data_IF_585801160512
#
_entry.id   IF_585801160512
#
_cell.length_a   1.000
_cell.length_b   1.000
_cell.length_c   1.000
_cell.angle_alpha   90.00
_cell.angle_beta   90.00
_cell.angle_gamma   90.00
#
_symmetry.space_group_name_H-M   'P 1'
#
loop_
_entity.id
_entity.type
_entity.pdbx_description
1 polymer ?
#
# COMPACT_ATOMS: atom_id res chain seq x y z
N UNK A 1 2.68 0.46 -10.86
CA UNK A 1 3.12 0.95 -9.30
C UNK A 1 1.61 1.90 -9.21
N UNK A 2 1.59 1.79 -7.61
CA UNK A 2 0.57 2.35 -7.16
C UNK A 2 0.57 3.73 -7.00
N UNK A 3 0.20 4.87 -7.44
CA UNK A 3 -0.12 6.54 -8.05
C UNK A 3 -0.17 6.76 -7.28
N UNK A 4 0.62 7.97 -5.44
CA UNK A 4 0.66 9.02 -5.00
C UNK A 4 0.62 9.90 -5.45
N UNK A 5 -0.31 10.85 -5.21
CA UNK A 5 -0.41 12.29 -5.49
C UNK A 5 0.18 13.05 -4.49
N UNK A 6 1.08 13.73 -4.60
CA UNK A 6 1.55 14.47 -3.11
C UNK A 6 0.92 16.11 -3.05
N UNK A 7 -0.36 16.37 -3.75
CA UNK A 7 -0.46 17.79 -4.06
C UNK A 7 -1.87 17.15 -3.46
N UNK A 8 -2.55 16.11 -3.67
CA UNK A 8 -3.94 15.82 -3.27
C UNK A 8 -4.38 15.56 -2.21
N UNK A 9 -5.37 16.02 -1.65
CA UNK A 9 -5.86 15.86 0.05
C UNK A 9 -7.13 14.96 -0.31
N UNK A 10 -6.69 13.81 0.46
CA UNK A 10 -7.77 12.76 0.28
C UNK A 10 -7.06 11.65 0.58
N UNK A 11 -7.20 10.17 0.30
CA UNK A 11 -6.96 8.80 0.77
C UNK A 11 -6.62 8.04 -0.57
N UNK A 12 -5.06 7.31 0.29
CA UNK A 12 -4.50 6.27 -0.53
C UNK A 12 -4.62 5.31 -0.18
N UNK A 13 -5.12 4.49 -1.51
CA UNK A 13 -5.84 2.79 -1.08
C UNK A 13 -4.54 2.04 -1.22
N UNK A 14 -4.15 1.26 -0.74
CA UNK A 14 -3.51 -0.19 -0.47
C UNK A 14 -3.84 -1.40 -0.26
N UNK A 15 -3.68 -2.40 -0.97
CA UNK A 15 -4.23 -3.88 -1.07
C UNK A 15 -3.19 -4.65 -0.56
N UNK A 16 -3.50 -5.57 0.73
CA UNK A 16 -2.39 -6.47 0.99
C UNK A 16 -3.20 -8.00 0.48
N UNK A 17 -2.29 -8.51 -0.99
CA UNK A 17 -2.96 -9.28 -1.50
C UNK A 17 -3.44 -10.66 -0.62
N UNK A 18 -4.55 -11.20 -0.93
CA UNK A 18 -4.64 -12.75 -0.05
C UNK A 18 -4.21 -13.88 -0.92
N UNK A 19 -3.94 -15.07 -0.68
CA UNK A 19 -3.54 -16.61 -1.42
C UNK A 19 -4.11 -17.24 -1.00
N UNK A 20 -3.83 -18.48 -2.35
CA UNK A 20 -4.67 -19.86 -1.03
C UNK A 20 -3.80 -20.10 0.02
N UNK A 21 -2.84 -19.40 0.17
CA UNK A 21 -2.06 -19.96 1.37
C UNK A 21 -1.78 -18.54 2.58
N UNK A 22 -2.66 -17.74 2.27
CA UNK A 22 -2.83 -16.37 2.86
C UNK A 22 -4.14 -15.61 2.95
N UNK A 23 -4.30 -15.91 4.40
CA UNK A 23 -6.10 -15.46 5.01
C UNK A 23 -5.60 -14.46 5.41
N UNK A 24 -6.14 -13.38 4.73
CA UNK A 24 -5.77 -11.57 4.93
C UNK A 24 -6.78 -10.98 6.12
N UNK A 25 -7.92 -11.65 6.14
CA UNK A 25 -8.73 -12.13 7.55
C UNK A 25 -7.85 -12.07 9.06
N UNK A 26 -6.61 -12.71 9.17
CA UNK A 26 -5.84 -12.78 10.08
C UNK A 26 -5.31 -11.70 10.88
N UNK A 27 -4.84 -10.86 9.61
CA UNK A 27 -4.54 -9.58 10.14
C UNK A 27 -4.93 -8.73 10.20
N UNK A 28 -4.46 -7.99 11.84
CA UNK A 28 -4.42 -6.92 12.77
C UNK A 28 -4.20 -5.51 11.86
N UNK A 29 -5.41 -4.87 11.02
CA UNK A 29 -5.11 -3.50 10.30
C UNK A 29 -4.96 -2.58 10.88
N UNK A 30 -5.18 -2.63 12.18
CA UNK A 30 -4.60 -1.50 12.97
C UNK A 30 -3.62 -1.33 13.35
N UNK A 31 -2.28 -2.27 13.22
CA UNK A 31 -1.18 -2.16 13.22
C UNK A 31 -0.24 -1.86 12.67
N UNK A 32 -1.18 -1.74 10.87
CA UNK A 32 -0.50 -1.90 9.77
C UNK A 32 0.22 -0.45 9.77
N UNK A 33 1.55 -0.14 8.91
CA UNK A 33 2.11 1.25 8.94
C UNK A 33 3.26 0.90 7.83
N UNK A 34 3.34 2.12 6.82
CA UNK A 34 4.63 2.13 6.16
C UNK A 34 6.17 2.65 6.74
N UNK A 35 6.86 2.16 6.62
CA UNK A 35 8.39 2.19 6.98
C UNK A 35 8.42 3.02 8.46
N UNK A 36 7.34 1.80 9.25
CA UNK A 36 7.41 2.09 11.10
C UNK A 36 7.25 3.78 10.95
N UNK A 37 6.40 4.41 10.23
CA UNK A 37 6.25 5.71 10.43
C UNK A 37 4.96 5.92 11.36
N UNK A 38 4.14 4.80 12.01
CA UNK A 38 2.94 5.01 12.73
C UNK A 38 1.51 5.93 12.21
N UNK A 39 1.70 5.57 10.80
CA UNK A 39 1.02 6.11 10.22
C UNK A 39 -0.58 4.76 10.07
N UNK A 40 -1.25 5.06 10.44
CA UNK A 40 -2.34 4.31 10.80
C UNK A 40 -3.40 4.47 9.88
N UNK A 41 -3.84 2.78 8.90
CA UNK A 41 -5.13 3.17 8.50
C UNK A 41 -6.26 3.74 8.67
N UNK A 42 -7.29 4.83 8.34
CA UNK A 42 -8.37 5.47 8.38
C UNK A 42 -9.38 4.33 8.64
N UNK A 43 -9.40 3.40 7.96
CA UNK A 43 -10.73 2.52 7.74
C UNK A 43 -10.00 1.06 6.49
N UNK A 44 -10.60 0.18 6.64
CA UNK A 44 -10.32 -0.97 5.69
C UNK A 44 -11.48 -1.71 5.13
N UNK A 45 -11.48 -2.58 4.02
CA UNK A 45 -12.29 -3.58 3.46
C UNK A 45 -11.84 -4.77 2.93
N UNK A 46 -12.52 -5.67 2.72
CA UNK A 46 -12.32 -7.05 2.33
C UNK A 46 -12.77 -7.37 0.66
N UNK A 47 -12.07 -6.62 -0.18
CA UNK A 47 -12.30 -7.13 -1.39
C UNK A 47 -11.23 -7.67 -2.31
N UNK A 48 -11.60 -8.24 -3.61
CA UNK A 48 -10.62 -8.69 -4.54
C UNK A 48 -10.64 -7.89 -5.60
N UNK A 49 -9.52 -7.14 -5.18
CA UNK A 49 -8.93 -5.57 -5.73
C UNK A 49 -7.40 -6.01 -6.34
N UNK A 50 -6.45 -6.80 -5.62
CA UNK A 50 -5.18 -6.82 -6.45
C UNK A 50 -4.99 -7.95 -6.75
N UNK A 51 -4.20 -8.23 -7.92
CA UNK A 51 -3.08 -9.51 -8.20
C UNK A 51 -2.09 -9.77 -7.40
N UNK A 52 -1.27 -10.60 -6.40
CA UNK A 52 0.17 -10.51 -5.74
C UNK A 52 1.26 -10.04 -7.35
N UNK A 53 2.00 -9.12 -7.06
CA UNK A 53 3.11 -9.25 -8.16
C UNK A 53 4.00 -10.21 -7.77
N UNK A 54 4.32 -11.05 -8.65
CA UNK A 54 4.92 -11.86 -8.77
C UNK A 54 6.60 -11.08 -9.02
N UNK A 55 7.29 -11.88 -7.73
CA UNK A 55 8.80 -11.01 -7.92
C UNK A 55 9.66 -11.47 -8.77
N UNK A 56 10.24 -10.89 -10.09
CA UNK A 56 10.94 -11.33 -10.55
C UNK A 56 12.05 -10.77 -10.50
N UNK A 57 13.46 -11.30 -10.24
CA UNK A 57 14.59 -10.92 -10.03
C UNK A 57 15.08 -9.91 -10.86
N UNK A 58 15.43 -8.65 -10.73
CA UNK A 58 15.54 -7.57 -11.65
C UNK A 58 14.56 -6.53 -11.86
N UNK A 59 13.43 -6.54 -11.67
CA UNK A 59 12.52 -6.28 -11.97
C UNK A 59 11.59 -5.62 -10.52
N UNK A 60 11.68 -4.56 -10.37
CA UNK A 60 11.47 -3.32 -9.39
C UNK A 60 9.78 -2.99 -9.91
N UNK A 61 9.11 -3.29 -9.96
CA UNK A 61 7.51 -3.21 -10.56
C UNK A 61 6.62 -3.15 -9.69
N UNK A 62 5.23 -2.69 -9.79
CA UNK A 62 4.32 -3.37 -9.36
C UNK A 62 3.45 -3.89 -10.58
N UNK A 63 2.13 -4.38 -10.30
CA UNK A 63 1.05 -4.95 -11.30
C UNK A 63 0.14 -4.04 -11.30
N UNK A 64 -0.17 -3.94 -12.58
CA UNK A 64 -1.88 -3.20 -12.63
C UNK A 64 -3.16 -4.24 -13.02
N UNK A 65 -2.68 -5.46 -12.78
CA UNK A 65 -3.59 -6.50 -12.73
C UNK A 65 -4.60 -6.28 -11.08
N UNK A 66 -5.44 -6.61 -11.54
CA UNK A 66 -6.77 -6.58 -10.33
C UNK A 66 -7.18 -7.74 -10.00
N UNK A 67 -8.61 -8.11 -10.15
CA UNK A 67 -8.81 -8.86 -9.20
C UNK A 67 -8.16 -10.57 -9.80
N UNK A 68 -8.31 -11.43 -8.78
CA UNK A 68 -7.62 -12.85 -9.18
C UNK A 68 -8.05 -13.60 -8.40
N UNK A 69 -9.36 -13.18 -7.82
CA UNK A 69 -10.23 -14.41 -7.01
C UNK A 69 -9.90 -14.82 -5.50
N UNK A 70 -8.61 -13.95 -4.79
CA UNK A 70 -8.58 -14.15 -3.81
C UNK A 70 -9.02 -12.56 -3.14
N UNK A 71 -9.23 -13.26 -1.77
CA UNK A 71 -9.85 -11.82 -0.93
C UNK A 71 -8.92 -11.05 -0.30
N UNK A 72 -8.33 -9.56 -1.12
CA UNK A 72 -7.06 -8.53 -0.07
C UNK A 72 -7.98 -7.57 0.72
N UNK A 73 -6.86 -7.49 1.34
CA UNK A 73 -7.27 -6.30 2.70
C UNK A 73 -6.77 -4.95 2.15
N UNK A 74 -8.01 -4.57 1.95
CA UNK A 74 -7.83 -2.59 1.05
C UNK A 74 -7.44 -1.63 2.09
N UNK A 75 -6.50 -1.18 2.38
CA UNK A 75 -6.43 -0.45 3.31
C UNK A 75 -6.79 1.40 2.55
N UNK A 76 -7.22 2.34 3.62
CA UNK A 76 -6.77 4.06 3.53
C UNK A 76 -6.38 4.58 4.22
N UNK A 77 -5.36 4.85 3.68
CA UNK A 77 -4.69 6.01 4.71
C UNK A 77 -4.76 7.15 4.02
N UNK A 78 -4.29 8.16 4.93
CA UNK A 78 -4.67 9.76 4.92
C UNK A 78 -3.51 10.08 3.77
N UNK A 79 -3.98 10.92 2.60
CA UNK A 79 -2.24 11.17 1.43
C UNK A 79 -1.21 12.15 2.48
N UNK A 80 -1.96 13.17 3.12
CA UNK A 80 -1.34 14.04 3.41
C UNK A 80 -0.31 13.95 4.41
N UNK A 81 -0.86 12.84 5.26
CA UNK A 81 -0.35 12.75 6.86
C UNK A 81 0.78 11.15 6.07
N UNK A 82 0.30 10.25 5.21
CA UNK A 82 1.40 9.15 4.58
C UNK A 82 2.43 9.67 4.05
N UNK A 83 2.56 10.92 2.92
CA UNK A 83 2.72 12.10 2.17
C UNK A 83 4.35 12.73 3.55
N UNK A 84 3.94 13.48 4.05
CA UNK A 84 4.80 14.12 5.29
C UNK A 84 5.48 13.06 6.12
N UNK A 85 4.71 11.85 6.44
CA UNK A 85 5.77 11.01 6.83
C UNK A 85 6.48 10.31 6.56
N UNK A 86 6.27 9.77 5.38
CA UNK A 86 7.45 9.08 4.39
C UNK A 86 8.50 10.20 3.88
N UNK A 87 8.17 11.27 3.62
CA UNK A 87 9.10 12.42 2.93
C UNK A 87 8.56 12.49 1.52
N UNK A 88 7.56 11.73 0.91
CA UNK A 88 7.34 11.39 -0.62
C UNK A 88 6.99 12.62 -1.74
N UNK A 89 7.21 13.60 -0.88
CA UNK A 89 7.38 15.14 -1.63
C UNK A 89 8.82 15.46 -2.59
N UNK A 90 9.76 14.87 -1.64
CA UNK A 90 10.98 14.56 -2.35
C UNK A 90 11.12 13.54 -3.30
N UNK A 91 10.54 12.72 -3.63
CA UNK A 91 10.32 11.63 -5.14
C UNK A 91 9.60 12.15 -6.19
N UNK A 92 9.07 13.34 -6.10
CA UNK A 92 8.20 13.40 -7.20
C UNK A 92 9.08 13.31 -8.90
N UNK A 93 8.01 12.56 -9.13
CA UNK A 93 8.72 11.88 -10.90
C UNK A 93 9.30 10.20 -10.85
N UNK A 94 9.30 10.01 -9.16
CA UNK A 94 10.27 8.57 -9.07
C UNK A 94 9.16 7.88 -8.76
N UNK A 95 9.41 6.36 -8.74
CA UNK A 95 9.09 5.53 -8.34
C UNK A 95 9.88 4.70 -6.69
N UNK A 96 9.38 5.05 -5.94
CA UNK A 96 9.64 3.98 -4.52
C UNK A 96 9.29 3.28 -4.02
N UNK A 97 9.76 2.22 -3.22
CA UNK A 97 9.43 1.27 -2.35
C UNK A 97 9.18 1.50 -1.26
N UNK A 98 8.31 0.78 -0.85
CA UNK A 98 7.73 1.05 0.50
C UNK A 98 7.57 0.07 1.50
N UNK A 99 7.89 -0.23 2.08
CA UNK A 99 8.15 -1.16 3.11
C UNK A 99 6.69 -1.29 4.05
N UNK A 100 5.69 -2.12 3.97
CA UNK A 100 4.37 -2.12 4.70
C UNK A 100 4.84 -3.17 6.14
N UNK A 101 4.88 -2.85 7.04
CA UNK A 101 4.70 -3.78 8.14
C UNK A 101 3.80 -3.92 9.12
N UNK A 102 3.61 -5.09 9.93
CA UNK A 102 1.88 -5.36 10.45
C UNK A 102 2.03 -6.64 11.27
N UNK A 103 0.98 -7.18 12.16
CA UNK A 103 0.73 -7.81 12.94
C UNK A 103 -0.25 -8.42 12.49
N UNK A 104 -0.67 -9.78 12.59
CA UNK A 104 -1.79 -11.02 12.66
C UNK A 104 -2.18 -10.72 13.82
N UNK A 105 -3.31 -11.38 14.31
CA UNK A 105 -4.58 -10.87 15.15
C UNK A 105 -3.63 -12.14 16.16
N UNK A 106 -2.66 -12.99 16.01
CA UNK A 106 -2.18 -13.49 16.92
C UNK A 106 -0.54 -12.98 17.36
N UNK A 107 -0.70 -11.61 17.20
CA UNK A 107 0.66 -11.20 17.39
C UNK A 107 2.31 -11.05 16.59
N UNK A 108 2.20 -12.39 16.21
CA UNK A 108 3.13 -12.56 14.83
C UNK A 108 3.46 -11.31 13.80
N UNK A 109 4.76 -11.02 13.85
CA UNK A 109 4.91 -9.66 12.96
C UNK A 109 4.89 -10.36 11.32
N UNK A 110 4.44 -9.64 9.86
CA UNK A 110 5.04 -9.62 8.85
C UNK A 110 5.66 -7.99 8.27
N UNK A 111 5.71 -8.64 7.13
CA UNK A 111 6.44 -7.45 6.37
C UNK A 111 5.60 -7.90 5.08
N UNK A 112 5.92 -6.96 3.92
CA UNK A 112 4.91 -6.34 2.90
C UNK A 112 5.74 -5.17 2.23
N UNK A 113 5.91 -5.20 0.75
CA UNK A 113 6.16 -4.02 -0.27
C UNK A 113 5.40 -3.44 -1.14
N UNK A 114 5.08 -2.24 -1.31
CA UNK A 114 4.51 -1.26 -2.34
C UNK A 114 5.37 -0.48 -2.77
N UNK A 115 5.10 -0.49 -4.36
CA UNK A 115 5.97 -0.34 -5.44
C UNK A 115 4.64 1.52 -5.82
N UNK A 116 5.37 2.26 -5.10
CA UNK A 116 4.34 3.74 -5.37
C UNK A 116 5.35 4.60 -6.50
N UNK A 117 4.39 5.34 -7.10
CA UNK A 117 5.17 6.31 -8.48
C UNK A 117 4.23 7.40 -7.67
N UNK A 118 5.19 8.41 -7.22
CA UNK A 118 4.92 9.76 -6.56
C UNK A 118 4.90 11.15 -7.88
N UNK A 119 3.66 11.66 -7.88
CA UNK A 119 3.08 12.36 -8.58
C UNK A 119 3.09 13.61 -8.19
N UNK A 120 3.24 14.36 -9.23
CA UNK A 120 3.24 16.12 -8.76
C UNK A 120 1.70 16.62 -8.75
N UNK A 121 1.23 17.64 -8.20
CA UNK A 121 -0.16 17.82 -7.97
C UNK A 121 -0.56 18.25 -9.41
N UNK A 122 -1.63 17.76 -10.30
CA UNK A 122 -2.10 18.28 -11.22
C UNK A 122 -2.30 19.21 -11.14
N UNK A 123 -1.72 20.22 -11.80
CA UNK A 123 -1.94 21.08 -12.41
C UNK A 123 -3.44 21.43 -12.94
N UNK A 124 -4.05 22.49 -12.64
CA UNK A 124 -5.63 22.89 -13.47
C UNK A 124 -5.11 23.45 -14.40
N UNK A 125 -4.82 22.45 -15.67
CA UNK A 125 -4.87 22.94 -17.24
C UNK A 125 -6.46 23.55 -17.32
#
# INVERSE_FOLDING_TARGET
PNPINVGKKGVTSVAICGTENFDVTTINATTVTFNDTGVSPLRWSYEDAATPFEFEPGVYDGTEETSDGYVDLVLKFDTVELVAALGLDGYVGEEVVLKLTGKLLGGTPFEGYDWVRVQAPKGKN
#
